data_IF_478192461431
#
_entry.id   IF_478192461431
#
_cell.length_a   1.000
_cell.length_b   1.000
_cell.length_c   1.000
_cell.angle_alpha   90.00
_cell.angle_beta   90.00
_cell.angle_gamma   90.00
#
_symmetry.space_group_name_H-M   'P 1'
#
loop_
_entity.id
_entity.type
_entity.pdbx_description
1 polymer ?
#
# COMPACT_ATOMS: atom_id res chain seq x y z
N UNK A 1 -15.90 -15.41 -1.85
CA UNK A 1 -15.13 -15.57 -1.00
C UNK A 1 -16.38 -15.39 0.10
N UNK A 2 -16.22 -16.17 1.16
CA UNK A 2 -16.65 -15.57 2.25
C UNK A 2 -16.41 -14.27 2.82
N UNK A 3 -17.05 -13.62 3.67
CA UNK A 3 -16.90 -12.54 4.68
C UNK A 3 -15.34 -12.74 5.59
N UNK A 4 -15.14 -14.40 6.35
CA UNK A 4 -14.16 -14.34 6.49
C UNK A 4 -13.11 -14.96 6.29
N UNK A 5 -13.12 -14.59 5.00
CA UNK A 5 -11.57 -14.92 4.45
C UNK A 5 -10.69 -13.70 4.12
N UNK A 6 -11.95 -12.74 3.67
CA UNK A 6 -11.65 -11.07 3.73
C UNK A 6 -10.65 -10.92 4.77
N UNK A 7 -11.54 -10.77 5.96
CA UNK A 7 -10.87 -10.34 7.70
C UNK A 7 -9.31 -11.32 7.80
N UNK A 8 -9.66 -12.29 7.38
CA UNK A 8 -8.25 -13.46 7.98
C UNK A 8 -7.52 -12.80 7.09
N UNK A 9 -7.06 -12.57 5.76
CA UNK A 9 -6.45 -11.77 4.92
C UNK A 9 -6.07 -10.58 5.51
N UNK A 10 -7.24 -9.63 5.35
CA UNK A 10 -7.09 -8.08 6.24
C UNK A 10 -5.87 -8.27 7.40
N UNK A 11 -6.11 -9.51 8.37
CA UNK A 11 -5.24 -9.23 9.32
C UNK A 11 -3.91 -9.63 8.99
N UNK A 12 -3.43 -10.89 8.63
CA UNK A 12 -2.23 -11.26 8.41
C UNK A 12 -1.72 -10.10 7.24
N UNK A 13 -2.22 -10.06 5.98
CA UNK A 13 -1.84 -9.47 5.03
C UNK A 13 -1.28 -7.94 5.50
N UNK A 14 -1.98 -7.54 6.36
CA UNK A 14 -1.77 -5.88 6.65
C UNK A 14 -0.23 -5.85 7.56
N UNK A 15 -0.51 -6.44 8.57
CA UNK A 15 1.51 -6.55 9.19
C UNK A 15 2.49 -6.99 8.33
N UNK A 16 1.89 -8.08 7.23
CA UNK A 16 3.04 -8.52 5.92
C UNK A 16 3.50 -7.15 5.14
N UNK A 17 2.62 -6.11 5.29
CA UNK A 17 2.77 -5.20 4.04
C UNK A 17 3.25 -4.38 4.72
N UNK A 18 2.91 -3.66 6.13
CA UNK A 18 4.04 -3.23 7.25
C UNK A 18 5.29 -3.70 6.59
N UNK A 19 5.66 -4.76 7.10
CA UNK A 19 6.99 -4.96 7.22
C UNK A 19 7.68 -5.13 6.31
N UNK A 20 7.15 -5.37 4.77
CA UNK A 20 8.04 -5.11 3.56
C UNK A 20 7.82 -3.13 3.39
N UNK A 21 6.76 -2.37 3.84
CA UNK A 21 6.83 -1.04 3.22
C UNK A 21 7.58 0.00 4.38
N UNK A 22 7.64 -0.73 5.53
CA UNK A 22 8.37 0.35 6.49
C UNK A 22 9.86 0.57 6.22
N UNK A 23 10.31 -0.42 5.79
CA UNK A 23 11.88 -0.56 5.50
C UNK A 23 12.39 0.53 4.39
N UNK A 24 11.41 0.18 3.29
CA UNK A 24 11.56 1.23 2.11
C UNK A 24 10.93 2.81 2.35
N UNK A 25 10.18 2.68 3.09
CA UNK A 25 10.05 4.18 3.62
C UNK A 25 11.10 4.95 4.77
N UNK A 26 11.55 3.97 5.30
CA UNK A 26 12.53 4.36 6.36
C UNK A 26 14.03 4.91 5.52
N UNK A 27 14.09 4.08 4.53
CA UNK A 27 15.39 4.49 3.39
C UNK A 27 15.01 5.81 2.36
N UNK A 28 14.01 5.69 2.12
CA UNK A 28 13.65 6.64 0.65
C UNK A 28 12.77 7.60 0.51
N UNK A 29 12.44 7.69 1.92
CA UNK A 29 11.56 9.24 1.93
C UNK A 29 12.62 9.90 2.27
N UNK A 30 12.17 11.24 1.85
CA UNK A 30 13.59 12.25 1.65
C UNK A 30 13.55 13.01 3.21
N UNK A 31 15.30 13.09 3.60
CA UNK A 31 15.90 13.77 4.69
C UNK A 31 14.76 14.45 5.70
N UNK A 32 13.79 15.45 5.17
CA UNK A 32 13.24 16.36 6.19
C UNK A 32 12.53 15.44 7.25
N UNK A 33 12.01 14.50 6.98
CA UNK A 33 10.92 13.48 8.02
C UNK A 33 12.12 12.46 8.81
N UNK A 34 11.56 12.89 9.94
CA UNK A 34 12.08 12.34 11.02
C UNK A 34 11.77 11.23 11.15
N UNK A 35 12.71 10.04 11.31
CA UNK A 35 12.15 8.57 11.77
C UNK A 35 10.66 7.88 12.26
N UNK A 36 10.56 8.72 13.38
CA UNK A 36 8.93 8.85 13.69
C UNK A 36 7.73 8.92 12.62
N UNK A 37 8.11 9.67 11.67
CA UNK A 37 7.34 10.18 10.72
C UNK A 37 7.04 8.88 9.48
N UNK A 38 8.39 8.38 9.33
CA UNK A 38 8.81 7.60 8.65
C UNK A 38 8.16 6.22 9.20
N UNK A 39 8.00 5.74 10.09
CA UNK A 39 7.49 4.89 10.71
C UNK A 39 6.24 4.85 10.70
N UNK A 40 5.17 5.84 11.46
CA UNK A 40 4.09 5.91 10.91
C UNK A 40 3.48 6.38 10.13
N UNK A 41 3.99 6.50 8.88
CA UNK A 41 3.85 6.46 7.58
C UNK A 41 3.28 5.10 6.96
N UNK A 42 4.59 4.12 7.30
CA UNK A 42 4.00 2.87 7.24
C UNK A 42 2.97 2.23 7.46
N UNK A 43 2.89 2.63 8.87
CA UNK A 43 1.68 1.78 8.99
C UNK A 43 0.28 2.65 8.78
N UNK A 44 0.41 3.96 9.32
CA UNK A 44 -0.62 4.65 8.98
C UNK A 44 -1.03 4.48 7.31
N UNK A 45 -0.67 4.92 6.16
CA UNK A 45 -1.18 4.82 4.95
C UNK A 45 -1.74 3.74 4.28
N UNK A 46 -1.12 2.14 5.09
CA UNK A 46 -1.47 0.91 4.82
C UNK A 46 -2.52 0.72 5.58
N UNK A 47 -2.75 1.72 6.49
CA UNK A 47 -4.49 1.25 7.38
C UNK A 47 -5.34 1.69 6.60
N UNK A 48 -5.09 2.91 5.95
CA UNK A 48 -6.24 3.91 5.69
C UNK A 48 -6.72 2.90 3.92
N UNK A 49 -5.24 2.63 3.43
CA UNK A 49 -5.83 1.68 1.88
C UNK A 49 -5.65 0.53 1.83
N UNK A 50 -5.24 -0.59 2.31
CA UNK A 50 -5.23 -2.01 2.42
C UNK A 50 -6.97 -2.57 3.11
N UNK A 51 -7.62 -1.76 3.73
CA UNK A 51 -9.12 -2.51 4.08
C UNK A 51 -10.16 -2.15 2.94
N UNK A 52 -9.65 -1.08 2.38
CA UNK A 52 -10.23 -0.84 0.97
C UNK A 52 -10.14 -1.45 -0.05
N UNK A 53 -8.79 -2.04 -0.38
CA UNK A 53 -8.11 -3.07 -1.14
C UNK A 53 -8.68 -4.42 -1.41
N UNK A 54 -8.56 -5.10 0.29
CA UNK A 54 -9.26 -6.43 0.72
C UNK A 54 -10.70 -6.26 0.96
N UNK A 55 -11.00 -5.88 1.44
CA UNK A 55 -12.68 -5.64 1.98
C UNK A 55 -13.53 -5.19 1.21
N UNK A 56 -13.43 -4.23 0.34
CA UNK A 56 -14.24 -3.18 -0.56
C UNK A 56 -14.06 -3.42 -1.87
N UNK A 57 -12.87 -3.76 -2.67
CA UNK A 57 -12.68 -3.79 -4.38
C UNK A 57 -13.48 -5.20 -4.45
N UNK A 58 -13.33 -6.15 -3.50
CA UNK A 58 -13.21 -7.41 -4.64
C UNK A 58 -15.05 -7.77 -4.52
N UNK A 59 -15.99 -6.73 -3.45
CA UNK A 59 -17.09 -6.76 -3.49
C UNK A 59 -17.46 -5.90 -5.03
N UNK A 60 -16.71 -4.79 -5.01
CA UNK A 60 -16.84 -3.88 -6.17
C UNK A 60 -16.93 -4.62 -7.87
N UNK A 61 -15.35 -5.35 -7.76
CA UNK A 61 -15.22 -5.76 -8.87
C UNK A 61 -15.16 -7.24 -9.43
N UNK A 62 -16.44 -7.88 -8.61
CA UNK A 62 -16.53 -9.34 -7.99
C UNK A 62 -16.70 -9.96 -9.93
N UNK A 63 -17.00 -9.11 -10.50
CA UNK A 63 -17.04 -9.53 -11.72
C UNK A 63 -16.36 -9.28 -12.96
N UNK A 64 -15.13 -8.52 -13.05
CA UNK A 64 -13.96 -8.63 -13.63
C UNK A 64 -12.36 -9.67 -13.80
N UNK A 65 -12.33 -9.47 -14.50
CA UNK A 65 -10.84 -10.55 -14.56
C UNK A 65 -10.28 -10.40 -13.52
N UNK A 66 -9.16 -10.80 -13.07
CA UNK A 66 -8.39 -10.91 -12.14
C UNK A 66 -7.36 -9.72 -12.44
N UNK A 67 -6.74 -9.80 -13.86
CA UNK A 67 -5.89 -8.46 -14.06
C UNK A 67 -6.33 -7.41 -14.19
N UNK A 68 -7.65 -7.01 -13.95
CA UNK A 68 -8.52 -5.60 -14.33
C UNK A 68 -8.53 -5.40 -12.90
N UNK A 69 -8.90 -6.08 -11.72
CA UNK A 69 -8.79 -6.00 -10.51
C UNK A 69 -7.41 -5.86 -10.19
N UNK A 70 -6.71 -5.99 -10.37
CA UNK A 70 -4.62 -6.12 -9.89
C UNK A 70 -5.12 -4.60 -9.89
N UNK A 71 -4.68 -4.25 -11.69
CA UNK A 71 -4.68 -3.34 -12.15
C UNK A 71 -5.01 -1.89 -11.75
N UNK A 72 -6.23 -2.17 -11.02
CA UNK A 72 -7.47 -0.93 -10.10
C UNK A 72 -6.31 -1.23 -8.84
N UNK A 73 -7.08 -2.26 -7.90
CA UNK A 73 -5.95 -1.86 -6.96
C UNK A 73 -4.71 -1.39 -6.80
N UNK A 74 -3.76 -1.76 -7.32
CA UNK A 74 -2.55 -1.68 -7.91
C UNK A 74 -2.17 0.24 -8.65
N UNK A 75 -3.03 0.48 -8.63
CA UNK A 75 -3.29 1.91 -9.11
C UNK A 75 -4.28 2.87 -7.76
N UNK A 76 -5.03 2.37 -7.42
CA UNK A 76 -5.93 2.96 -6.03
C UNK A 76 -4.99 3.20 -5.19
N UNK A 77 -4.10 1.94 -4.52
CA UNK A 77 -3.44 1.42 -3.27
C UNK A 77 -2.09 2.75 -3.61
N UNK A 78 -1.54 3.19 -4.21
CA UNK A 78 -0.10 4.08 -4.06
C UNK A 78 -0.64 5.48 -4.79
N UNK A 79 -1.93 5.98 -5.38
CA UNK A 79 -2.10 6.77 -5.39
C UNK A 79 -3.37 7.81 -4.59
N UNK A 80 -3.78 6.94 -3.80
CA UNK A 80 -4.05 7.49 -2.19
C UNK A 80 -3.07 7.55 -1.39
N UNK A 81 -2.48 6.31 -1.00
CA UNK A 81 -1.18 6.64 -0.37
C UNK A 81 -0.54 8.32 -0.45
N UNK A 82 0.00 8.36 -1.64
CA UNK A 82 0.30 9.55 -2.16
C UNK A 82 -0.22 10.26 -1.65
N UNK A 83 -1.18 10.75 -1.87
CA UNK A 83 -2.63 11.92 -1.58
C UNK A 83 -2.50 11.87 -0.17
N UNK A 84 -2.94 11.01 0.42
CA UNK A 84 -2.95 10.83 1.96
C UNK A 84 -1.44 11.49 2.55
N UNK A 85 -0.26 10.99 2.25
CA UNK A 85 0.79 11.15 2.37
C UNK A 85 1.07 12.67 2.59
N UNK A 86 0.70 13.25 1.32
CA UNK A 86 0.70 14.82 0.76
C UNK A 86 0.03 15.74 1.73
N UNK A 87 -1.21 15.23 1.99
CA UNK A 87 -2.15 15.74 2.95
C UNK A 87 -1.78 16.16 4.52
N UNK A 88 -1.06 14.69 5.00
CA UNK A 88 -0.49 14.76 6.44
C UNK A 88 0.83 15.46 6.78
N UNK A 89 1.92 15.39 5.65
CA UNK A 89 3.09 16.39 5.55
C UNK A 89 4.16 16.69 3.98
N UNK A 90 2.73 16.91 3.45
CA UNK A 90 2.98 17.82 2.22
C UNK A 90 3.34 19.71 2.74
N UNK A 91 4.03 20.41 2.15
CA UNK A 91 4.37 21.58 2.75
C UNK A 91 3.98 22.07 1.32
N UNK A 92 3.61 23.38 1.22
CA UNK A 92 3.20 24.41 -0.13
C UNK A 92 4.55 24.68 -0.21
N UNK A 93 5.46 25.09 -0.04
CA UNK A 93 7.01 25.37 -0.20
C UNK A 93 7.88 23.83 -1.08
N UNK A 94 7.23 22.80 -1.07
CA UNK A 94 7.75 21.82 -0.92
C UNK A 94 7.71 21.12 -2.38
N UNK A 95 6.18 21.94 -2.97
CA UNK A 95 5.42 21.61 -4.23
C UNK A 95 6.08 21.75 -5.56
N UNK A 96 5.98 20.65 -6.06
CA UNK A 96 7.10 20.52 -7.55
C UNK A 96 8.41 20.20 -6.79
N UNK A 97 9.39 20.19 -6.04
CA UNK A 97 10.42 20.23 -5.72
C UNK A 97 10.77 18.92 -5.90
N UNK A 98 12.06 18.23 -6.11
CA UNK A 98 12.59 17.27 -5.88
C UNK A 98 11.94 15.99 -4.62
N UNK A 99 12.15 16.72 -3.38
CA UNK A 99 11.75 16.03 -2.61
C UNK A 99 10.31 15.52 -2.27
N UNK A 100 9.62 16.27 -3.30
CA UNK A 100 7.92 16.02 -3.11
C UNK A 100 7.68 14.24 -3.73
N UNK A 101 8.74 14.30 -5.28
CA UNK A 101 8.93 13.42 -6.11
C UNK A 101 9.40 12.30 -5.64
N UNK A 102 10.71 12.67 -4.70
CA UNK A 102 11.14 11.44 -4.20
C UNK A 102 10.09 10.80 -3.18
N UNK A 103 9.68 11.43 -2.43
CA UNK A 103 8.66 10.72 -1.27
C UNK A 103 7.47 10.44 -1.98
N UNK A 104 6.88 10.56 -3.21
CA UNK A 104 6.09 10.16 -3.91
C UNK A 104 6.66 8.53 -4.61
N UNK A 105 7.39 8.75 -5.18
CA UNK A 105 8.20 7.38 -5.69
C UNK A 105 8.51 6.57 -4.58
N UNK A 106 9.10 7.20 -3.52
CA UNK A 106 9.37 6.09 -2.72
C UNK A 106 8.24 5.11 -1.95
N UNK A 107 6.88 5.75 -1.70
CA UNK A 107 5.43 5.29 -1.48
C UNK A 107 5.53 3.98 -2.60
N UNK A 108 5.27 4.54 -3.93
CA UNK A 108 4.76 3.79 -4.93
C UNK A 108 5.89 2.13 -4.89
N UNK A 109 7.17 2.19 -4.54
CA UNK A 109 8.15 1.58 -4.72
C UNK A 109 7.64 0.78 -3.46
N UNK A 110 7.47 1.16 -2.24
CA UNK A 110 7.07 0.40 -0.72
C UNK A 110 5.91 -0.26 -1.48
N UNK A 111 4.72 0.35 -2.00
CA UNK A 111 3.31 -0.25 -1.81
C UNK A 111 3.68 -1.27 -3.09
N UNK A 112 4.38 -0.79 -4.13
CA UNK A 112 4.54 -2.33 -5.27
C UNK A 112 5.71 -3.57 -4.80
N UNK A 113 6.59 -3.04 -3.80
CA UNK A 113 7.32 -4.02 -3.27
C UNK A 113 6.72 -4.52 -2.31
N UNK A 114 5.41 -4.69 -1.42
CA UNK A 114 4.41 -5.48 -0.94
C UNK A 114 3.18 -5.62 -1.78
N UNK A 115 3.28 -5.60 -2.74
CA UNK A 115 2.10 -6.18 -3.74
C UNK A 115 3.24 -7.49 -4.69
N UNK A 116 4.36 -7.42 -4.39
CA UNK A 116 5.23 -8.45 -5.17
C UNK A 116 5.45 -9.25 -4.76
N UNK A 117 5.45 -8.88 -3.10
CA UNK A 117 5.60 -9.76 -1.94
C UNK A 117 4.86 -10.60 -1.71
N UNK A 118 3.28 -10.40 -2.04
CA UNK A 118 1.87 -11.03 -1.70
C UNK A 118 1.63 -11.77 -3.14
N UNK A 119 1.90 -11.85 -4.14
CA UNK A 119 1.67 -12.59 -4.87
C UNK A 119 3.31 -13.74 -4.82
N UNK A 120 4.43 -13.40 -4.57
CA UNK A 120 5.21 -14.63 -4.52
C UNK A 120 4.33 -15.42 -3.44
N UNK A 121 3.71 -15.03 -2.01
CA UNK A 121 3.07 -15.71 -1.28
C UNK A 121 2.00 -16.42 -1.70
N UNK A 122 1.48 -15.82 -2.87
CA UNK A 122 0.44 -16.37 -3.46
C UNK A 122 0.50 -17.92 -4.12
N UNK A 123 1.91 -17.38 -5.29
CA UNK A 123 2.28 -18.68 -5.83
C UNK A 123 2.52 -19.58 -4.91
N UNK A 124 3.47 -19.72 -3.68
CA UNK A 124 3.58 -20.66 -2.86
C UNK A 124 2.22 -21.41 -2.13
N UNK A 125 1.39 -21.01 -2.28
CA UNK A 125 -0.28 -21.48 -1.99
C UNK A 125 -0.90 -21.23 -0.35
N UNK A 126 0.52 -20.04 -0.59
CA UNK A 126 -0.39 -19.50 1.05
C UNK A 126 -1.32 -18.07 1.00
N UNK A 127 -2.24 -18.15 1.67
CA UNK A 127 -3.57 -16.86 1.54
C UNK A 127 -4.05 -16.77 0.18
N UNK A 128 -4.77 -17.58 -0.30
CA UNK A 128 -5.49 -17.28 -1.88
C UNK A 128 -7.01 -16.26 -1.51
N UNK A 129 -6.31 -14.83 -1.75
CA UNK A 129 -7.39 -14.00 -2.11
C UNK A 129 -7.65 -14.67 -3.72
N UNK A 130 -7.36 -14.85 -4.05
CA UNK A 130 -6.91 -14.91 -5.77
C UNK A 130 -7.13 -16.70 -6.16
N UNK A 131 -6.62 -17.68 -5.52
CA UNK A 131 -7.00 -18.79 -6.39
C UNK A 131 -8.00 -19.45 -6.11
#
# INVERSE_FOLDING_TARGET
MSPSDLWRFLLIGYPFTILIETPILLICLSKRHSIKRRLFAGVWLTACTYPIVVLVMPLMLANVSRAIYLAVAETFAPVAECILFWLAYGKAEELGKRSMWQDFAAIILANLASFVGGEVITVYGWFGLFS
#
